data_IF_671999535736
#
_entry.id   IF_671999535736
#
_cell.length_a   1.000
_cell.length_b   1.000
_cell.length_c   1.000
_cell.angle_alpha   90.00
_cell.angle_beta   90.00
_cell.angle_gamma   90.00
#
_symmetry.space_group_name_H-M   'P 1'
#
loop_
_entity.id
_entity.type
_entity.pdbx_description
1 polymer ?
#
# COMPACT_ATOMS: atom_id res chain seq x y z
N UNK A 1 -26.42 -16.65 -51.36
CA UNK A 1 -27.07 -15.29 -51.08
C UNK A 1 -27.10 -15.09 -49.18
N UNK A 2 -27.53 -16.00 -48.60
CA UNK A 2 -27.12 -16.35 -46.98
C UNK A 2 -25.90 -15.96 -46.42
N UNK A 3 -24.71 -16.74 -46.98
CA UNK A 3 -23.53 -16.50 -46.17
C UNK A 3 -23.23 -15.24 -46.35
N UNK A 4 -23.09 -14.20 -47.91
CA UNK A 4 -22.58 -13.27 -47.51
C UNK A 4 -23.64 -11.80 -46.64
N UNK A 5 -24.98 -12.39 -46.94
CA UNK A 5 -25.55 -11.77 -46.02
C UNK A 5 -25.14 -11.92 -44.30
N UNK A 6 -24.96 -12.39 -44.03
CA UNK A 6 -24.14 -13.02 -42.60
C UNK A 6 -22.65 -12.71 -42.65
N UNK A 7 -22.07 -12.67 -43.74
CA UNK A 7 -20.40 -11.86 -43.47
C UNK A 7 -20.86 -10.31 -43.48
N UNK A 8 -21.86 -9.67 -43.94
CA UNK A 8 -21.33 -8.23 -44.01
C UNK A 8 -22.21 -8.39 -42.59
N UNK A 9 -23.38 -9.26 -41.76
CA UNK A 9 -23.70 -8.69 -40.52
C UNK A 9 -22.88 -8.49 -39.57
N UNK A 10 -21.76 -9.56 -39.93
CA UNK A 10 -20.66 -10.02 -39.13
C UNK A 10 -19.31 -8.32 -39.02
N UNK A 11 -18.92 -7.90 -39.91
CA UNK A 11 -18.24 -7.12 -40.80
C UNK A 11 -18.74 -5.73 -39.74
N UNK A 12 -20.30 -5.65 -39.95
CA UNK A 12 -21.01 -4.37 -39.30
C UNK A 12 -21.03 -4.76 -37.57
N UNK A 13 -21.19 -5.69 -37.13
CA UNK A 13 -21.44 -6.13 -35.30
C UNK A 13 -20.67 -7.44 -35.29
N UNK A 14 -19.96 -7.84 -34.65
CA UNK A 14 -19.22 -8.58 -34.30
C UNK A 14 -19.70 -9.52 -33.26
N UNK A 15 -20.06 -8.98 -32.79
CA UNK A 15 -21.38 -10.47 -31.93
C UNK A 15 -22.37 -10.28 -32.66
N UNK A 16 -23.21 -10.08 -33.85
CA UNK A 16 -23.74 -11.10 -33.88
C UNK A 16 -23.96 -12.54 -34.48
N UNK A 17 -22.17 -12.61 -34.28
CA UNK A 17 -21.97 -14.25 -34.30
C UNK A 17 -22.74 -14.86 -33.07
N UNK A 18 -23.38 -14.09 -32.01
CA UNK A 18 -23.98 -14.85 -30.76
C UNK A 18 -25.29 -15.27 -31.70
N UNK A 19 -26.01 -15.07 -32.81
CA UNK A 19 -27.16 -15.37 -33.17
C UNK A 19 -27.30 -16.72 -34.66
N UNK A 20 -25.98 -16.43 -35.19
CA UNK A 20 -26.18 -17.20 -36.10
C UNK A 20 -26.02 -18.85 -35.68
N UNK A 21 -26.45 -19.71 -36.26
CA UNK A 21 -26.68 -21.44 -36.14
C UNK A 21 -25.69 -21.90 -36.64
N UNK A 22 -24.26 -22.60 -36.12
CA UNK A 22 -23.39 -22.69 -36.56
C UNK A 22 -22.86 -22.43 -37.58
N UNK A 23 -21.98 -21.48 -37.13
CA UNK A 23 -20.99 -20.23 -37.78
C UNK A 23 -19.66 -21.23 -38.22
N UNK A 24 -19.17 -20.49 -39.84
CA UNK A 24 -18.39 -21.71 -40.23
C UNK A 24 -17.08 -20.60 -39.43
N UNK A 25 -15.73 -21.14 -39.81
CA UNK A 25 -14.25 -20.86 -38.79
C UNK A 25 -14.65 -19.35 -39.30
N UNK A 26 -14.41 -19.37 -40.76
CA UNK A 26 -14.28 -18.04 -41.33
C UNK A 26 -15.14 -16.91 -40.51
N UNK A 27 -16.52 -17.47 -40.29
CA UNK A 27 -17.09 -16.23 -39.60
C UNK A 27 -17.07 -16.03 -38.05
N UNK A 28 -16.77 -17.32 -37.21
CA UNK A 28 -16.03 -16.77 -36.23
C UNK A 28 -14.66 -16.33 -36.09
N UNK A 29 -14.09 -16.36 -37.01
CA UNK A 29 -12.22 -15.92 -36.94
C UNK A 29 -12.87 -14.28 -37.65
N UNK A 30 -13.43 -14.05 -38.34
CA UNK A 30 -14.54 -12.93 -38.65
C UNK A 30 -13.98 -11.83 -37.60
N UNK A 31 -15.41 -12.02 -36.82
CA UNK A 31 -15.83 -11.40 -35.53
C UNK A 31 -14.60 -11.39 -34.64
N UNK A 32 -13.77 -12.50 -34.45
CA UNK A 32 -12.43 -11.90 -33.40
C UNK A 32 -11.76 -11.27 -34.07
N UNK A 33 -11.54 -11.08 -35.08
CA UNK A 33 -10.23 -10.16 -35.65
C UNK A 33 -11.38 -8.99 -35.40
N UNK A 34 -11.98 -8.24 -35.48
CA UNK A 34 -13.41 -7.21 -35.83
C UNK A 34 -13.41 -7.26 -34.06
N UNK A 35 -13.49 -7.74 -33.03
CA UNK A 35 -13.23 -7.42 -31.88
C UNK A 35 -13.12 -9.09 -30.86
N UNK A 36 -12.01 -9.32 -30.56
CA UNK A 36 -11.66 -9.96 -29.25
C UNK A 36 -12.11 -10.89 -28.46
N UNK A 37 -13.01 -9.90 -27.78
CA UNK A 37 -14.21 -10.24 -26.98
C UNK A 37 -15.55 -11.01 -27.79
N UNK A 38 -15.77 -10.59 -29.06
CA UNK A 38 -16.85 -11.95 -29.71
C UNK A 38 -16.61 -13.68 -28.96
N UNK A 39 -15.03 -13.69 -28.73
CA UNK A 39 -14.36 -15.23 -28.49
C UNK A 39 -15.33 -15.88 -27.43
N UNK A 40 -16.33 -14.88 -26.45
CA UNK A 40 -17.83 -15.36 -25.54
C UNK A 40 -18.42 -15.99 -25.98
N UNK A 41 -18.82 -15.79 -27.51
CA UNK A 41 -20.36 -16.68 -28.43
C UNK A 41 -19.82 -17.78 -29.08
N UNK A 42 -18.16 -17.96 -28.73
CA UNK A 42 -18.09 -19.06 -30.02
C UNK A 42 -17.31 -20.32 -28.96
N UNK A 43 -18.65 -21.57 -28.93
CA UNK A 43 -18.26 -22.53 -28.61
C UNK A 43 -17.30 -23.68 -29.21
N UNK A 44 -16.30 -23.82 -27.92
CA UNK A 44 -15.21 -24.83 -28.48
C UNK A 44 -14.21 -24.01 -29.23
N UNK A 45 -13.49 -22.79 -29.04
CA UNK A 45 -12.63 -22.20 -29.96
C UNK A 45 -11.23 -22.99 -30.16
N UNK A 46 -11.08 -22.80 -31.74
CA UNK A 46 -9.63 -23.44 -31.45
C UNK A 46 -8.07 -22.78 -31.08
N UNK A 47 -7.47 -22.80 -30.92
CA UNK A 47 -5.67 -22.40 -30.42
C UNK A 47 -5.55 -21.27 -31.08
N UNK A 48 -5.91 -21.20 -32.63
CA UNK A 48 -5.75 -19.85 -33.55
C UNK A 48 -6.54 -19.40 -33.15
N UNK A 49 -8.00 -18.99 -32.83
CA UNK A 49 -9.17 -18.21 -32.54
C UNK A 49 -9.01 -17.43 -30.92
N UNK A 50 -8.19 -18.25 -30.04
CA UNK A 50 -7.98 -17.88 -28.71
C UNK A 50 -6.76 -16.47 -28.65
N UNK A 51 -5.48 -17.36 -29.45
CA UNK A 51 -4.47 -16.38 -30.15
C UNK A 51 -4.97 -14.72 -30.80
N UNK A 52 -5.66 -14.86 -31.65
CA UNK A 52 -6.03 -13.97 -32.25
C UNK A 52 -7.13 -13.22 -31.56
N UNK A 53 -8.04 -13.53 -30.64
CA UNK A 53 -8.43 -12.78 -29.70
C UNK A 53 -8.07 -12.07 -29.12
N UNK A 54 -6.79 -12.70 -28.17
CA UNK A 54 -5.85 -12.09 -27.63
C UNK A 54 -4.29 -10.98 -27.95
N UNK A 55 -4.73 -11.18 -29.48
CA UNK A 55 -3.70 -10.07 -30.60
C UNK A 55 -5.12 -9.13 -30.59
N UNK A 56 -6.26 -8.93 -30.60
CA UNK A 56 -6.92 -8.22 -30.43
C UNK A 56 -7.28 -7.62 -29.38
N UNK A 57 -7.18 -8.30 -28.36
CA UNK A 57 -7.86 -7.64 -26.98
C UNK A 57 -7.66 -8.58 -25.71
N UNK A 58 -6.28 -8.17 -25.12
CA UNK A 58 -5.73 -9.41 -24.19
C UNK A 58 -7.09 -9.42 -22.83
N UNK A 59 -8.39 -9.26 -22.45
CA UNK A 59 -8.93 -9.15 -21.96
C UNK A 59 -10.00 -10.44 -22.39
N UNK A 60 -9.91 -11.05 -23.59
CA UNK A 60 -9.95 -12.14 -24.23
C UNK A 60 -9.98 -13.23 -23.47
N UNK A 61 -8.71 -13.30 -22.64
CA UNK A 61 -8.57 -14.19 -21.84
C UNK A 61 -9.68 -14.33 -20.41
N UNK A 62 -10.33 -13.84 -20.54
CA UNK A 62 -11.91 -14.33 -19.83
C UNK A 62 -12.67 -15.43 -20.19
N UNK A 63 -12.79 -15.43 -21.55
CA UNK A 63 -13.38 -16.35 -22.59
C UNK A 63 -12.49 -17.59 -22.72
N UNK A 64 -11.26 -17.85 -22.05
CA UNK A 64 -9.93 -19.03 -22.47
C UNK A 64 -10.13 -19.86 -21.33
N UNK A 65 -11.17 -21.23 -21.43
CA UNK A 65 -11.05 -22.56 -20.75
C UNK A 65 -9.36 -22.81 -20.48
N UNK A 66 -8.62 -22.74 -19.42
CA UNK A 66 -7.81 -23.16 -19.06
C UNK A 66 -5.99 -22.35 -20.15
N UNK A 67 -6.19 -21.19 -19.86
CA UNK A 67 -4.87 -20.46 -21.17
C UNK A 67 -4.12 -20.93 -20.38
N UNK A 68 -2.91 -20.80 -21.89
CA UNK A 68 -1.57 -21.07 -20.97
C UNK A 68 -0.71 -20.09 -20.20
N UNK A 69 0.50 -20.43 -19.81
CA UNK A 69 1.02 -19.78 -19.16
C UNK A 69 1.64 -18.07 -20.14
N UNK A 70 2.08 -18.79 -21.34
CA UNK A 70 1.97 -17.75 -22.16
C UNK A 70 1.23 -16.81 -22.38
N UNK A 71 -0.17 -17.07 -22.50
CA UNK A 71 -1.36 -16.23 -22.96
C UNK A 71 -1.49 -15.74 -21.48
N UNK A 72 -1.38 -16.30 -20.53
CA UNK A 72 -1.28 -14.89 -18.77
C UNK A 72 -0.50 -14.05 -18.93
N UNK A 73 1.07 -14.33 -19.36
CA UNK A 73 1.63 -13.66 -19.80
C UNK A 73 1.77 -12.49 -20.37
N UNK A 74 1.30 -12.72 -21.59
CA UNK A 74 0.42 -11.62 -22.53
C UNK A 74 -0.43 -10.83 -21.90
N UNK A 75 -1.24 -11.48 -21.49
CA UNK A 75 -2.44 -10.36 -21.15
C UNK A 75 -2.18 -9.38 -19.84
N UNK A 76 -1.49 -10.30 -18.89
CA UNK A 76 -0.53 -9.25 -18.19
C UNK A 76 0.47 -8.20 -18.45
N UNK A 77 1.27 -8.19 -19.66
CA UNK A 77 2.01 -7.06 -20.20
C UNK A 77 1.15 -6.44 -21.30
N UNK A 78 -0.23 -6.25 -21.56
CA UNK A 78 -0.99 -5.13 -22.03
C UNK A 78 -0.98 -4.70 -20.92
N UNK A 79 -1.41 -5.04 -20.26
CA UNK A 79 -1.80 -4.93 -18.56
C UNK A 79 -2.19 -5.52 -17.24
N UNK A 80 -2.03 -5.00 -16.29
CA UNK A 80 -1.65 -5.39 -14.44
C UNK A 80 -3.41 -6.09 -14.44
N UNK A 81 -4.27 -5.04 -15.05
CA UNK A 81 -5.39 -4.73 -14.62
C UNK A 81 -6.29 -6.24 -15.22
N UNK A 82 -5.27 -7.43 -15.82
CA UNK A 82 -6.19 -7.80 -17.07
C UNK A 82 -6.24 -9.39 -16.05
N UNK A 83 -5.44 -9.18 -14.74
CA UNK A 83 -4.52 -10.50 -13.72
C UNK A 83 -6.53 -10.64 -13.19
N UNK A 84 -7.04 -9.85 -13.41
CA UNK A 84 -8.83 -9.64 -12.99
C UNK A 84 -9.45 -11.08 -13.54
N UNK A 85 -9.16 -11.33 -15.02
CA UNK A 85 -9.83 -12.30 -15.61
C UNK A 85 -8.96 -13.18 -15.72
N UNK A 86 -7.75 -13.86 -15.22
CA UNK A 86 -6.98 -15.05 -15.18
C UNK A 86 -7.46 -15.67 -14.04
N UNK A 87 -8.18 -16.76 -13.62
CA UNK A 87 -8.52 -18.32 -12.80
C UNK A 87 -7.30 -18.43 -12.69
N UNK A 88 -7.28 -18.74 -10.93
CA UNK A 88 -6.11 -19.14 -10.47
C UNK A 88 -4.20 -18.88 -10.95
N UNK A 89 -4.34 -17.85 -10.81
CA UNK A 89 -2.99 -17.14 -11.50
C UNK A 89 -1.98 -18.01 -10.66
N UNK A 90 -0.62 -18.24 -11.05
CA UNK A 90 0.45 -19.42 -10.02
C UNK A 90 1.09 -17.23 -9.87
N UNK A 91 1.71 -17.87 -8.94
CA UNK A 91 2.64 -16.83 -8.13
C UNK A 91 3.47 -15.86 -8.88
N UNK A 92 4.05 -16.78 -10.22
CA UNK A 92 4.89 -15.73 -11.23
C UNK A 92 3.99 -14.78 -12.09
N UNK A 93 2.67 -15.21 -12.58
CA UNK A 93 2.16 -14.02 -13.07
C UNK A 93 1.76 -13.15 -12.35
N UNK A 94 1.04 -13.37 -10.84
CA UNK A 94 0.55 -12.60 -9.91
C UNK A 94 1.92 -11.68 -9.48
N UNK A 95 2.90 -11.99 -9.32
CA UNK A 95 4.40 -11.17 -9.17
C UNK A 95 4.58 -10.33 -10.74
N UNK A 96 4.44 -10.83 -11.71
CA UNK A 96 4.07 -9.98 -13.12
C UNK A 96 3.66 -8.56 -12.87
N UNK A 97 2.49 -8.81 -12.63
CA UNK A 97 1.19 -8.35 -12.40
C UNK A 97 1.53 -7.09 -11.29
N UNK A 98 1.91 -7.45 -10.25
CA UNK A 98 2.69 -6.18 -8.95
C UNK A 98 3.68 -5.81 -9.56
N UNK A 99 4.52 -5.94 -10.23
CA UNK A 99 5.36 -5.29 -10.57
C UNK A 99 5.56 -4.64 -11.60
N UNK A 100 4.58 -4.44 -12.10
CA UNK A 100 3.86 -3.63 -12.76
C UNK A 100 2.87 -2.14 -11.75
N UNK A 101 2.16 -2.52 -10.90
CA UNK A 101 1.59 -1.66 -10.12
C UNK A 101 1.02 -2.96 -8.87
N UNK A 102 1.50 -2.37 -7.56
CA UNK A 102 1.34 -3.22 -6.25
C UNK A 102 0.06 -3.01 -6.07
N UNK A 103 -1.16 -2.23 -6.79
CA UNK A 103 -2.66 -2.53 -6.67
C UNK A 103 -3.24 -3.56 -7.11
N UNK A 104 -2.44 -4.45 -8.39
CA UNK A 104 -2.80 -5.68 -9.31
C UNK A 104 -3.21 -6.83 -8.07
N UNK A 105 -2.36 -6.51 -6.65
CA UNK A 105 -2.98 -7.34 -5.41
C UNK A 105 -4.30 -7.48 -5.31
N UNK A 106 -5.15 -6.26 -5.23
CA UNK A 106 -6.36 -7.01 -5.22
C UNK A 106 -7.00 -8.05 -5.50
N UNK A 107 -6.75 -8.15 -6.78
CA UNK A 107 -7.36 -9.83 -7.37
C UNK A 107 -6.42 -10.98 -6.90
N UNK A 108 -5.23 -11.22 -6.21
CA UNK A 108 -5.56 -11.80 -5.50
C UNK A 108 -5.74 -12.38 -4.44
N UNK A 109 -6.77 -13.72 -4.40
CA UNK A 109 -6.96 -14.11 -2.77
C UNK A 109 -5.91 -14.88 -1.99
N UNK A 110 -5.98 -14.61 -0.83
CA UNK A 110 -5.23 -14.83 0.44
C UNK A 110 -3.70 -14.19 -0.41
N UNK A 111 -2.93 -13.36 -0.62
CA UNK A 111 -2.06 -13.46 -0.71
C UNK A 111 -0.57 -13.79 -0.01
N UNK A 112 -0.08 -14.17 -0.43
CA UNK A 112 1.35 -14.74 0.65
C UNK A 112 1.97 -13.24 1.24
N UNK A 113 2.90 -13.71 2.30
CA UNK A 113 3.69 -12.51 3.13
C UNK A 113 4.36 -11.90 1.78
N UNK A 114 5.35 -12.86 0.62
CA UNK A 114 6.45 -12.51 0.16
C UNK A 114 5.17 -11.43 -0.90
N UNK A 115 3.72 -11.84 -1.05
CA UNK A 115 3.35 -11.18 -2.37
C UNK A 115 2.73 -9.74 -1.78
N UNK A 116 2.29 -9.73 -0.60
CA UNK A 116 1.93 -8.77 0.47
C UNK A 116 3.52 -7.37 0.17
N UNK A 117 4.31 -8.44 0.44
CA UNK A 117 5.70 -7.22 0.92
C UNK A 117 5.82 -6.50 -0.47
N UNK A 118 5.71 -7.14 -1.73
CA UNK A 118 6.19 -6.72 -2.93
C UNK A 118 4.97 -6.20 -3.50
N UNK A 119 3.76 -5.45 -3.26
CA UNK A 119 2.77 -4.53 -3.44
C UNK A 119 3.01 -3.92 -2.68
N UNK A 120 3.04 -3.84 -1.33
CA UNK A 120 3.37 -2.30 -0.75
C UNK A 120 4.69 -1.56 -1.01
N UNK A 121 5.32 -2.83 -1.34
CA UNK A 121 6.70 -2.24 -1.94
C UNK A 121 6.86 -1.44 -3.07
N UNK A 122 5.87 -1.53 -4.06
CA UNK A 122 5.78 -1.16 -5.29
C UNK A 122 4.49 -0.05 -5.32
N UNK A 123 3.27 0.10 -4.39
CA UNK A 123 2.54 1.18 -3.58
C UNK A 123 2.30 0.87 -2.22
N UNK A 124 2.63 1.75 -1.84
CA UNK A 124 2.47 1.69 -0.32
C UNK A 124 0.93 1.42 0.42
N UNK A 125 -0.13 2.27 -0.46
CA UNK A 125 -1.06 2.13 -0.05
C UNK A 125 -2.09 0.86 -0.99
N UNK A 126 -1.18 0.15 -1.64
CA UNK A 126 -2.04 -1.20 -2.04
C UNK A 126 -2.68 -1.99 -0.44
N UNK A 127 -1.85 -2.05 0.20
CA UNK A 127 -2.52 -2.21 1.70
C UNK A 127 -3.74 -2.28 1.83
N UNK A 128 -4.63 -1.23 1.48
CA UNK A 128 -5.79 -1.15 1.51
C UNK A 128 -6.44 -2.10 0.99
N UNK A 129 -6.22 -3.32 -0.07
CA UNK A 129 -6.58 -3.98 -0.76
C UNK A 129 -6.28 -5.44 0.13
N UNK A 130 -5.48 -5.14 1.00
CA UNK A 130 -5.06 -6.84 1.91
C UNK A 130 -5.89 -6.95 3.02
N UNK A 131 -6.85 -7.88 3.54
CA UNK A 131 -7.83 -7.96 3.44
C UNK A 131 -7.33 -8.47 5.46
N UNK A 132 -6.39 -9.32 5.07
CA UNK A 132 -5.16 -9.26 6.72
C UNK A 132 -3.93 -9.29 6.22
N UNK A 133 -3.42 -8.13 6.52
CA UNK A 133 -2.15 -7.73 6.10
C UNK A 133 -1.01 -8.40 7.05
N UNK A 134 0.25 -9.05 6.95
CA UNK A 134 1.38 -9.94 8.03
C UNK A 134 1.27 -8.45 8.22
N UNK A 135 2.57 -8.43 9.49
CA UNK A 135 3.01 -7.55 10.25
C UNK A 135 4.15 -7.04 9.56
N UNK A 136 5.15 -7.69 8.84
CA UNK A 136 6.07 -7.23 7.75
C UNK A 136 5.58 -6.54 6.90
N UNK A 137 4.65 -6.40 6.22
CA UNK A 137 3.80 -5.78 5.09
C UNK A 137 3.31 -4.38 5.87
N UNK A 138 2.68 -4.62 7.15
CA UNK A 138 1.94 -3.06 7.52
C UNK A 138 3.32 -2.47 7.93
N UNK A 139 4.55 -2.78 8.49
CA UNK A 139 5.47 -2.03 8.79
C UNK A 139 5.78 -1.20 7.29
N UNK A 140 6.49 -2.06 6.17
CA UNK A 140 6.85 -1.36 5.38
C UNK A 140 5.86 -0.61 4.55
N UNK A 141 4.96 -0.80 4.81
CA UNK A 141 3.83 0.38 4.29
C UNK A 141 4.10 1.36 4.77
N UNK A 142 4.12 1.31 6.20
CA UNK A 142 4.30 2.57 7.36
C UNK A 142 6.02 3.19 7.05
N UNK A 143 6.87 2.20 6.78
CA UNK A 143 7.85 2.62 6.57
C UNK A 143 7.91 3.66 5.47
N UNK A 144 7.62 3.24 4.07
CA UNK A 144 7.31 3.63 2.76
C UNK A 144 6.75 5.39 3.32
N UNK A 145 5.45 5.25 4.03
CA UNK A 145 4.51 6.69 4.42
C UNK A 145 3.13 6.49 5.32
N UNK A 146 3.68 6.86 6.64
CA UNK A 146 2.86 6.76 7.76
C UNK A 146 1.40 6.71 7.61
N UNK A 147 0.96 8.06 6.29
CA UNK A 147 -0.31 7.79 6.13
C UNK A 147 -0.87 6.57 5.72
N UNK A 148 -0.12 5.37 5.43
CA UNK A 148 -0.50 4.09 5.17
C UNK A 148 -1.82 3.44 6.51
N UNK A 149 -0.89 3.97 7.61
CA UNK A 149 -1.34 3.47 8.66
C UNK A 149 -3.43 3.81 8.72
N UNK A 150 -3.88 4.59 7.80
CA UNK A 150 -5.12 4.75 7.27
C UNK A 150 -5.70 3.62 7.09
N UNK A 151 -5.03 2.75 6.11
CA UNK A 151 -5.80 1.73 5.37
C UNK A 151 -5.78 0.48 6.29
N UNK A 152 -4.97 0.40 7.35
CA UNK A 152 -5.16 -0.75 7.88
C UNK A 152 -6.02 -0.76 9.29
N UNK A 153 -6.92 -1.70 9.43
CA UNK A 153 -8.13 -1.83 10.21
C UNK A 153 -7.14 -2.38 11.81
N UNK A 154 -6.69 -3.22 11.72
CA UNK A 154 -5.93 -3.68 13.27
C UNK A 154 -4.20 -3.05 12.82
N UNK A 155 -3.38 -2.11 13.25
CA UNK A 155 -1.99 -1.63 13.27
C UNK A 155 -1.66 -3.01 13.98
N UNK A 156 -0.58 -3.47 13.84
CA UNK A 156 0.66 -3.82 14.88
C UNK A 156 1.18 -2.47 15.82
N UNK A 157 1.27 -2.64 17.23
CA UNK A 157 1.89 -2.03 17.84
C UNK A 157 3.47 -1.65 17.34
N UNK A 158 3.99 -2.31 16.42
CA UNK A 158 5.17 -2.07 15.84
C UNK A 158 4.67 -0.72 14.75
N UNK A 159 4.02 -1.22 14.01
CA UNK A 159 4.04 -0.48 12.68
C UNK A 159 3.26 1.19 13.56
N UNK A 160 2.02 1.30 14.43
CA UNK A 160 1.82 2.37 14.96
C UNK A 160 3.67 3.07 15.68
N UNK A 161 4.28 2.35 15.83
CA UNK A 161 6.00 3.23 16.45
C UNK A 161 6.34 3.73 15.31
N UNK A 162 6.71 2.63 14.20
CA UNK A 162 7.53 3.06 12.60
C UNK A 162 6.75 4.56 12.61
N UNK A 163 5.00 4.20 12.38
CA UNK A 163 4.62 5.48 11.62
C UNK A 163 4.75 6.98 12.58
N UNK A 164 4.39 6.59 14.25
CA UNK A 164 4.84 7.65 14.92
C UNK A 164 6.45 8.45 14.50
N UNK A 165 7.23 7.46 14.85
CA UNK A 165 8.26 7.66 14.79
C UNK A 165 8.45 8.49 13.45
N UNK A 166 8.57 8.33 12.47
CA UNK A 166 8.30 8.94 10.99
C UNK A 166 7.61 10.58 10.48
N UNK A 167 6.61 10.33 11.68
CA UNK A 167 5.46 11.29 11.53
C UNK A 167 4.24 11.61 12.50
N UNK A 168 4.66 12.59 13.53
CA UNK A 168 3.96 13.11 14.62
C UNK A 168 2.26 12.75 14.53
N UNK A 169 2.14 13.57 13.06
CA UNK A 169 0.69 13.14 12.74
C UNK A 169 0.10 12.10 12.49
N UNK A 170 0.62 10.81 12.40
CA UNK A 170 0.46 9.20 12.74
C UNK A 170 -0.93 9.23 13.69
N UNK A 171 -0.39 9.66 14.94
CA UNK A 171 -1.19 9.33 16.29
C UNK A 171 -2.69 10.02 16.27
N UNK A 172 -3.28 10.51 14.86
CA UNK A 172 -4.80 11.17 14.70
C UNK A 172 -5.66 9.79 13.69
N UNK A 173 -4.46 8.95 12.93
CA UNK A 173 -4.76 7.84 12.92
C UNK A 173 -5.18 6.67 13.46
N UNK A 174 -4.63 6.87 14.90
CA UNK A 174 -4.84 4.90 15.81
C UNK A 174 -5.73 5.73 16.71
N UNK A 175 -6.86 4.18 16.50
CA UNK A 175 -8.15 4.54 16.93
C UNK A 175 -8.37 4.17 18.28
N UNK A 176 -7.28 3.52 18.51
CA UNK A 176 -7.22 2.16 20.20
C UNK A 176 -6.43 3.30 20.47
N UNK A 177 -6.55 4.34 21.37
CA UNK A 177 -4.76 5.36 21.77
C UNK A 177 -5.59 5.20 23.29
N UNK A 178 -4.44 4.29 24.21
CA UNK A 178 -4.69 4.58 25.18
C UNK A 178 -3.36 5.33 25.79
N UNK A 179 -3.52 5.47 27.30
CA UNK A 179 -2.04 6.10 27.86
C UNK A 179 -0.65 5.38 28.27
N UNK A 180 -0.89 4.25 27.99
CA UNK A 180 0.39 3.53 27.90
C UNK A 180 1.00 3.52 25.92
N UNK A 181 0.36 3.94 25.11
CA UNK A 181 0.63 4.20 23.90
C UNK A 181 1.22 5.81 23.66
N UNK A 182 0.21 6.23 24.70
CA UNK A 182 0.90 7.58 24.34
C UNK A 182 1.97 7.73 24.85
N UNK A 183 2.29 7.01 26.23
CA UNK A 183 3.50 7.21 26.82
C UNK A 183 4.86 6.86 25.79
N UNK A 184 4.68 5.62 25.35
CA UNK A 184 5.63 4.78 24.24
C UNK A 184 5.62 6.01 23.29
N UNK A 185 4.70 6.51 22.46
CA UNK A 185 4.86 7.34 21.39
C UNK A 185 5.62 8.49 21.64
N UNK A 186 5.72 8.82 23.30
CA UNK A 186 6.36 10.37 23.11
C UNK A 186 7.36 10.04 23.38
N UNK A 187 8.02 8.70 23.61
CA UNK A 187 9.33 8.37 23.71
C UNK A 187 10.10 8.10 22.44
N UNK A 188 9.51 7.77 21.66
CA UNK A 188 10.42 7.97 20.18
C UNK A 188 9.80 9.42 19.33
N UNK A 189 8.65 9.81 19.39
CA UNK A 189 8.47 11.26 18.81
C UNK A 189 7.78 12.32 19.60
N UNK A 190 8.70 13.41 20.00
CA UNK A 190 8.16 14.01 21.93
C UNK A 190 7.29 14.81 20.69
N UNK A 191 7.28 15.34 19.28
CA UNK A 191 6.30 16.18 18.72
C UNK A 191 4.81 15.68 18.90
N UNK A 192 4.67 14.45 19.22
CA UNK A 192 3.09 13.92 19.75
C UNK A 192 2.85 14.55 20.60
N UNK A 193 3.35 15.30 21.72
CA UNK A 193 2.81 16.23 22.64
C UNK A 193 1.71 17.23 22.50
N UNK A 194 1.83 17.51 21.23
CA UNK A 194 1.07 18.33 20.58
C UNK A 194 -0.11 18.20 20.42
N UNK A 195 -0.71 17.12 20.22
CA UNK A 195 -1.67 16.27 20.26
C UNK A 195 -2.28 15.84 21.56
N UNK A 196 -1.55 15.48 22.43
CA UNK A 196 -1.88 14.39 23.61
C UNK A 196 -1.80 15.33 24.75
N UNK A 197 -1.60 16.71 25.12
CA UNK A 197 -1.06 17.26 26.13
C UNK A 197 -1.27 17.14 27.42
N UNK A 198 -3.45 16.88 26.75
CA UNK A 198 -3.97 17.05 27.94
C UNK A 198 -4.41 15.61 28.80
N UNK A 199 -3.83 14.50 27.62
CA UNK A 199 -4.31 13.05 27.99
C UNK A 199 -3.11 12.42 29.25
N UNK A 200 -1.86 13.22 29.23
CA UNK A 200 -1.25 12.92 30.63
C UNK A 200 -0.39 13.81 31.37
N UNK A 201 -0.20 13.37 32.50
CA UNK A 201 0.15 14.49 33.67
C UNK A 201 1.68 15.33 33.29
N UNK A 202 2.23 15.76 33.73
CA UNK A 202 3.66 16.75 33.75
C UNK A 202 4.36 15.51 34.02
N UNK A 203 3.94 14.81 35.75
CA UNK A 203 5.03 13.94 36.13
C UNK A 203 5.19 12.47 35.09
N UNK A 204 4.61 12.15 34.80
CA UNK A 204 4.09 10.83 33.22
C UNK A 204 5.01 11.69 32.14
N UNK A 205 4.89 12.90 31.80
CA UNK A 205 5.90 13.21 30.46
C UNK A 205 7.31 13.76 31.49
N UNK A 206 7.64 14.26 32.19
CA UNK A 206 8.97 13.77 32.94
C UNK A 206 9.84 12.79 32.99
N UNK A 207 8.55 11.42 33.81
CA UNK A 207 9.43 10.06 33.67
C UNK A 207 9.84 9.82 31.84
N UNK A 208 8.93 10.14 31.21
CA UNK A 208 9.26 9.93 29.44
C UNK A 208 10.38 10.43 29.20
N UNK A 209 10.58 11.89 29.66
CA UNK A 209 11.30 12.87 28.97
C UNK A 209 12.69 11.97 29.59
N UNK A 210 13.05 11.82 31.11
CA UNK A 210 13.98 10.68 31.60
C UNK A 210 14.51 10.06 30.74
N UNK A 211 13.98 8.77 31.04
CA UNK A 211 14.24 7.98 30.27
C UNK A 211 14.88 7.91 29.02
N UNK A 212 14.25 9.12 27.89
CA UNK A 212 14.65 9.06 26.90
C UNK A 212 15.56 10.04 26.60
N UNK A 213 15.98 11.02 27.13
CA UNK A 213 17.00 11.94 27.25
C UNK A 213 18.32 11.08 27.84
N UNK A 214 18.22 11.01 29.21
CA UNK A 214 19.47 10.27 29.81
C UNK A 214 20.13 9.26 28.95
N UNK A 215 19.67 8.33 27.99
CA UNK A 215 20.07 7.01 27.31
C UNK A 215 21.50 8.19 26.27
N UNK A 216 22.72 7.31 26.14
CA UNK A 216 23.75 8.03 25.65
C UNK A 216 23.31 8.27 23.49
N UNK A 217 22.54 6.84 23.48
CA UNK A 217 22.16 6.56 22.13
C UNK A 217 20.83 7.28 21.76
N UNK A 218 20.25 8.19 22.38
CA UNK A 218 19.70 9.08 21.96
C UNK A 218 19.66 10.00 20.62
N UNK A 219 18.97 9.84 19.54
CA UNK A 219 18.23 10.09 18.91
C UNK A 219 19.08 11.56 18.13
N UNK A 220 19.32 12.28 18.08
CA UNK A 220 19.89 13.37 17.99
C UNK A 220 18.22 14.13 17.22
N UNK A 221 17.97 14.03 16.35
CA UNK A 221 16.43 14.58 16.08
C UNK A 221 15.55 14.88 17.34
N UNK A 222 15.08 13.49 18.22
CA UNK A 222 14.32 13.15 19.40
C UNK A 222 14.92 14.90 20.09
N UNK A 223 16.63 14.69 20.09
CA UNK A 223 16.65 15.63 21.37
C UNK A 223 16.57 17.15 20.78
N UNK A 224 17.01 17.31 19.50
CA UNK A 224 16.40 18.82 18.92
C UNK A 224 14.66 19.25 18.67
N UNK A 225 13.71 17.90 18.47
CA UNK A 225 12.41 17.96 18.60
C UNK A 225 12.07 18.43 19.73
N UNK A 226 12.57 17.72 20.79
CA UNK A 226 12.00 18.14 22.20
C UNK A 226 12.58 19.52 22.52
N UNK A 227 13.46 20.23 22.38
CA UNK A 227 14.20 21.38 22.33
C UNK A 227 13.30 22.59 21.23
N UNK A 228 12.16 22.05 20.42
CA UNK A 228 11.79 23.19 19.37
C UNK A 228 10.52 22.57 19.98
N UNK A 229 9.96 21.66 20.39
CA UNK A 229 8.73 21.69 20.86
C UNK A 229 7.48 22.82 21.49
N UNK A 230 6.87 22.13 21.43
CA UNK A 230 5.04 23.19 22.36
C UNK A 230 5.86 23.27 23.41
N UNK A 231 6.21 22.34 24.49
CA UNK A 231 6.36 22.28 25.61
C UNK A 231 7.38 23.76 25.84
N UNK A 232 6.83 24.65 26.73
CA UNK A 232 7.16 26.09 27.01
C UNK A 232 7.48 26.31 28.44
N UNK A 233 7.81 27.36 28.97
CA UNK A 233 8.28 27.92 30.27
C UNK A 233 7.08 28.79 30.41
N UNK A 234 6.22 28.89 29.26
CA UNK A 234 5.12 30.07 29.58
C UNK A 234 3.16 29.04 29.24
N UNK A 235 3.52 27.60 28.90
CA UNK A 235 2.03 26.95 29.12
C UNK A 235 1.55 26.73 30.29
N UNK A 236 0.61 27.07 30.24
CA UNK A 236 -0.28 27.21 31.50
C UNK A 236 -0.75 25.56 32.22
N UNK A 237 -0.26 24.82 30.89
CA UNK A 237 -0.43 23.51 31.25
C UNK A 237 0.58 22.52 31.61
N UNK A 238 2.54 22.78 31.14
CA UNK A 238 3.16 22.03 31.73
C UNK A 238 4.31 22.79 30.94
N UNK A 239 4.56 23.55 32.15
CA UNK A 239 5.76 24.80 32.35
C UNK A 239 7.19 23.41 32.81
N UNK A 240 7.94 23.71 31.98
CA UNK A 240 9.64 23.44 32.01
C UNK A 240 10.38 24.03 31.26
N UNK A 241 11.67 24.08 32.32
CA UNK A 241 13.46 24.74 31.67
C UNK A 241 13.79 23.75 30.68
N UNK A 242 13.84 23.48 29.46
CA UNK A 242 14.10 22.44 28.72
C UNK A 242 15.62 22.32 28.74
N UNK A 243 15.99 22.93 28.49
CA UNK A 243 17.41 23.37 29.00
C UNK A 243 18.64 22.81 30.32
N UNK A 244 17.48 23.49 31.38
CA UNK A 244 18.07 22.98 32.97
C UNK A 244 18.01 20.95 32.88
N UNK A 245 15.91 20.75 32.31
CA UNK A 245 15.88 19.45 32.27
C UNK A 245 17.05 18.81 31.53
N UNK A 246 17.42 18.84 30.40
CA UNK A 246 18.67 18.36 30.01
C UNK A 246 20.10 18.39 30.90
N UNK A 247 20.38 19.35 31.07
CA UNK A 247 21.23 19.86 32.10
C UNK A 247 21.33 18.68 33.56
N UNK A 248 20.04 18.41 33.99
CA UNK A 248 20.06 17.68 35.25
C UNK A 248 19.95 15.80 34.42
N UNK A 249 19.19 16.00 33.83
CA UNK A 249 18.94 14.66 33.44
C UNK A 249 19.33 14.11 32.13
N UNK A 250 20.10 14.89 31.55
CA UNK A 250 20.63 14.15 29.47
C UNK A 250 21.89 14.04 30.04
N UNK A 251 22.08 12.58 28.72
CA UNK A 251 23.18 12.36 28.65
C UNK A 251 24.02 13.36 27.83
N UNK A 252 25.73 12.68 27.96
CA UNK A 252 26.64 13.63 27.81
C UNK A 252 26.20 13.66 26.53
N UNK A 253 25.66 13.08 25.59
CA UNK A 253 25.38 13.23 23.98
C UNK A 253 24.58 14.07 23.98
N UNK A 254 22.89 14.28 24.82
CA UNK A 254 21.99 15.27 24.41
C UNK A 254 22.67 16.47 25.02
N UNK A 255 23.33 16.29 26.36
CA UNK A 255 23.77 17.82 26.36
C UNK A 255 24.62 18.94 25.23
N UNK A 256 25.69 17.96 24.99
CA UNK A 256 26.55 18.52 23.61
C UNK A 256 25.52 18.75 22.72
N UNK A 257 24.67 18.33 22.21
CA UNK A 257 23.44 18.41 21.02
C UNK A 257 22.40 19.64 21.75
N UNK A 258 22.19 19.76 22.72
CA UNK A 258 21.22 21.17 23.19
C UNK A 258 22.21 22.57 23.18
N UNK A 259 23.50 22.16 23.78
CA UNK A 259 24.25 23.23 23.30
C UNK A 259 24.49 23.81 21.88
N UNK A 260 24.79 22.56 21.27
CA UNK A 260 25.18 23.05 19.71
C UNK A 260 23.95 23.93 19.46
N UNK A 261 22.45 23.24 19.35
CA UNK A 261 21.39 23.60 19.09
C UNK A 261 21.30 25.59 20.06
N UNK A 262 21.53 25.40 21.32
CA UNK A 262 21.46 27.29 22.19
C UNK A 262 22.26 27.92 21.12
N UNK A 263 23.83 27.69 20.46
CA UNK A 263 24.71 28.42 19.62
C UNK A 263 23.86 29.11 18.35
N UNK A 264 23.40 28.21 17.58
CA UNK A 264 22.37 28.45 16.35
C UNK A 264 21.77 29.67 16.39
N UNK A 265 21.04 30.08 18.05
CA UNK A 265 19.96 31.32 17.63
C UNK A 265 20.90 32.53 18.16
N UNK A 266 21.53 32.24 18.10
CA UNK A 266 22.93 33.72 18.10
C UNK A 266 22.99 34.25 16.66
#
# INVERSE_FOLDING_TARGET
MEKSKLIEMIKNNPNAIAYINNPTDEMKLLAIKKNGLALKYIDNPTSQMQESAMDNNARAIEFINNPTEDMMIKAINDGWINLEYIKNPTDTIIKLAINQAGWAIKYVNNPSEELQLLAVRKNYDSIKFIKEPFERAQEEAVKISYDALRYINSPTHNAELIAIKKDERAIRLINDLDKNKILEFLKVNILVIKYVMKEISKNELEQVLKEALSNEDVEEKYVRDYLNSTIDKNSDIMLMDKMMFIYKYGSKKAKKIAVDEKLKLK
#
